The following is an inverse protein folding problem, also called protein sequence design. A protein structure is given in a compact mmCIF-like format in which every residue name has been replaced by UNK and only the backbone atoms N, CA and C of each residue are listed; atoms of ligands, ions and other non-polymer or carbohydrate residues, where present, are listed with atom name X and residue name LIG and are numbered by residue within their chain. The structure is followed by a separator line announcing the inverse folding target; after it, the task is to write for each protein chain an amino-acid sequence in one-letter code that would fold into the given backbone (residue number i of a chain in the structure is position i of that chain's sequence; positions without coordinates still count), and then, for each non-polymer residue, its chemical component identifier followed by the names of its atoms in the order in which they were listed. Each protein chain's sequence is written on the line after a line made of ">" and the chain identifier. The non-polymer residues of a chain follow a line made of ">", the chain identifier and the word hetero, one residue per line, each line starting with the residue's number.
data_IF_276310988999
#
_entry.id   IF_276310988999
#
_cell.length_a   1.000
_cell.length_b   1.000
_cell.length_c   1.000
_cell.angle_alpha   90.00
_cell.angle_beta   90.00
_cell.angle_gamma   90.00
#
_symmetry.space_group_name_H-M   'P 1'
#
loop_
_entity.id
_entity.type
_entity.pdbx_description
1 polymer ?
#
# COMPACT_ATOMS: atom_id res chain seq x y z
N UNK A 1 -25.51 -58.65 -1.27
CA UNK A 1 -25.59 -57.28 -1.47
C UNK A 1 -25.73 -56.76 -2.76
N UNK A 2 -26.87 -56.05 -3.56
CA UNK A 2 -26.98 -56.14 -4.68
C UNK A 2 -25.79 -54.83 -4.99
N UNK A 3 -25.32 -55.52 -6.19
CA UNK A 3 -24.43 -54.11 -6.99
C UNK A 3 -24.40 -52.56 -6.91
N UNK A 4 -25.50 -51.95 -7.05
CA UNK A 4 -26.45 -50.63 -6.94
C UNK A 4 -26.24 -50.50 -5.68
N UNK A 5 -26.51 -50.61 -4.55
CA UNK A 5 -26.04 -50.50 -2.85
C UNK A 5 -24.52 -50.38 -3.15
N UNK A 6 -23.44 -51.07 -3.45
CA UNK A 6 -22.04 -50.59 -3.58
C UNK A 6 -21.76 -49.39 -4.19
N UNK A 7 -22.41 -49.18 -5.86
CA UNK A 7 -22.06 -48.24 -6.35
C UNK A 7 -22.48 -46.63 -5.81
N UNK A 8 -23.92 -46.39 -5.44
CA UNK A 8 -24.48 -45.66 -4.73
C UNK A 8 -23.32 -45.23 -3.02
N UNK A 9 -22.83 -46.16 -2.18
CA UNK A 9 -21.97 -45.93 -1.58
C UNK A 9 -20.79 -45.67 -2.35
N UNK A 10 -20.05 -45.82 -3.39
CA UNK A 10 -19.12 -45.41 -3.60
C UNK A 10 -19.57 -43.98 -4.53
N UNK A 11 -20.07 -43.51 -4.86
CA UNK A 11 -20.57 -42.39 -5.23
C UNK A 11 -20.45 -41.26 -4.27
N UNK A 12 -21.65 -41.44 -3.06
CA UNK A 12 -21.44 -40.73 -1.96
C UNK A 12 -19.72 -40.59 -1.12
N UNK A 13 -19.54 -42.20 -1.05
CA UNK A 13 -17.92 -41.59 -0.69
C UNK A 13 -17.21 -40.60 -1.51
N UNK A 14 -17.12 -40.62 -2.99
CA UNK A 14 -16.37 -39.60 -3.88
C UNK A 14 -17.18 -38.77 -3.50
N UNK A 15 -18.42 -38.22 -3.13
CA UNK A 15 -19.46 -36.78 -3.42
C UNK A 15 -18.36 -36.09 -1.99
N UNK A 16 -18.44 -37.01 -0.77
CA UNK A 16 -17.64 -36.14 0.46
C UNK A 16 -16.18 -36.00 0.00
N UNK A 17 -15.47 -36.67 -0.31
CA UNK A 17 -13.82 -36.46 -0.65
C UNK A 17 -13.93 -35.11 -1.38
N UNK A 18 -15.06 -35.16 -2.79
CA UNK A 18 -14.69 -33.91 -3.49
C UNK A 18 -15.06 -32.56 -2.52
N UNK A 19 -16.05 -32.89 -1.79
CA UNK A 19 -16.15 -31.44 -0.89
C UNK A 19 -15.42 -31.50 0.22
N UNK A 20 -14.98 -31.98 0.58
CA UNK A 20 -14.12 -31.78 1.61
C UNK A 20 -12.25 -31.78 1.08
N UNK A 21 -11.75 -31.83 -0.18
CA UNK A 21 -11.20 -31.11 -0.82
C UNK A 21 -11.24 -29.80 -1.64
N UNK A 22 -12.67 -29.11 -1.55
CA UNK A 22 -13.20 -28.43 -2.14
C UNK A 22 -12.96 -27.22 -0.68
N UNK A 23 -13.13 -28.24 0.37
CA UNK A 23 -13.26 -26.80 1.62
C UNK A 23 -11.66 -26.57 1.79
N UNK A 24 -10.55 -27.69 1.85
CA UNK A 24 -9.38 -27.29 1.97
C UNK A 24 -8.74 -27.01 0.45
N UNK A 25 -8.84 -26.53 -0.47
CA UNK A 25 -8.46 -25.43 -1.18
C UNK A 25 -8.99 -24.25 -1.31
N UNK A 26 -10.48 -23.92 -0.16
CA UNK A 26 -10.58 -22.62 -0.07
C UNK A 26 -9.94 -22.22 1.12
N UNK A 27 -9.74 -23.11 2.03
CA UNK A 27 -8.73 -22.88 3.30
C UNK A 27 -7.31 -22.45 2.93
N UNK A 28 -6.60 -23.50 2.21
CA UNK A 28 -5.20 -22.95 1.79
C UNK A 28 -5.69 -21.78 0.72
N UNK A 29 -6.10 -21.29 -0.06
CA UNK A 29 -6.31 -20.26 -0.74
C UNK A 29 -6.56 -18.95 0.10
N UNK A 30 -7.06 -19.29 1.02
CA UNK A 30 -7.16 -18.22 2.89
C UNK A 30 -5.89 -18.48 3.30
N UNK A 31 -5.39 -19.08 3.58
CA UNK A 31 -3.79 -18.78 3.88
C UNK A 31 -2.56 -18.26 3.55
N UNK A 32 -2.36 -18.41 1.96
CA UNK A 32 -1.90 -18.00 1.03
C UNK A 32 -1.77 -16.78 0.69
N UNK A 33 -3.15 -16.31 1.16
CA UNK A 33 -3.58 -14.72 0.89
C UNK A 33 -2.19 -14.15 2.14
N UNK A 34 -2.75 -14.75 3.53
CA UNK A 34 -2.03 -14.28 4.67
C UNK A 34 -0.78 -14.08 4.50
N UNK A 35 -0.30 -15.04 3.77
CA UNK A 35 1.34 -15.34 3.26
C UNK A 35 1.95 -14.21 2.38
N UNK A 36 0.75 -13.90 1.34
CA UNK A 36 1.49 -12.92 0.64
C UNK A 36 1.27 -11.66 1.19
N UNK A 37 0.23 -11.55 1.95
CA UNK A 37 0.33 -10.02 2.64
C UNK A 37 1.35 -9.77 3.24
N UNK A 38 1.82 -10.89 4.09
CA UNK A 38 2.68 -10.38 5.01
C UNK A 38 4.54 -10.53 4.10
N UNK A 39 4.11 -10.57 2.90
CA UNK A 39 5.54 -10.97 2.07
C UNK A 39 5.33 -9.58 1.83
N UNK A 40 4.14 -8.86 1.26
CA UNK A 40 4.01 -7.28 0.69
C UNK A 40 3.90 -6.35 1.53
N UNK A 41 3.56 -6.55 2.77
CA UNK A 41 3.71 -5.46 3.83
C UNK A 41 5.52 -5.99 4.29
N UNK A 42 5.80 -6.99 4.22
CA UNK A 42 7.59 -6.57 4.59
C UNK A 42 8.63 -5.92 3.57
N UNK A 43 8.46 -6.30 2.15
CA UNK A 43 8.82 -5.45 0.97
C UNK A 43 8.34 -3.47 0.82
N UNK A 44 7.17 -3.74 1.41
CA UNK A 44 7.16 -1.76 1.87
C UNK A 44 7.42 -1.47 3.15
N UNK A 45 8.10 -2.44 4.17
CA UNK A 45 8.24 -1.87 5.31
C UNK A 45 9.86 -2.01 5.18
N UNK A 46 10.19 -2.70 4.63
CA UNK A 46 12.09 -3.13 3.93
C UNK A 46 12.21 -1.68 3.36
N UNK A 47 11.45 -1.41 2.45
CA UNK A 47 11.73 0.16 1.46
C UNK A 47 11.60 1.41 2.47
N UNK A 48 10.09 1.36 3.05
CA UNK A 48 10.04 2.74 3.88
C UNK A 48 10.62 2.83 4.95
N UNK A 49 11.25 1.65 6.01
CA UNK A 49 11.85 1.83 6.58
C UNK A 49 13.13 1.50 6.40
N UNK A 50 13.99 1.45 5.44
CA UNK A 50 15.42 1.67 4.87
C UNK A 50 15.85 3.33 6.00
N UNK A 51 16.87 3.15 6.51
CA UNK A 51 17.78 3.90 7.16
C UNK A 51 17.54 5.39 6.19
N UNK A 52 18.43 5.37 5.12
CA UNK A 52 18.77 6.33 4.10
C UNK A 52 17.27 6.89 3.37
N UNK A 53 15.60 6.43 3.45
CA UNK A 53 14.80 6.91 3.03
C UNK A 53 14.02 7.56 4.77
N UNK A 54 14.25 6.94 5.32
CA UNK A 54 13.83 7.53 6.75
C UNK A 54 14.67 8.75 7.05
N UNK A 55 15.65 8.83 6.68
CA UNK A 55 16.23 10.36 6.85
C UNK A 55 15.68 11.31 6.31
N UNK A 56 15.95 11.16 5.06
CA UNK A 56 15.75 11.64 3.57
C UNK A 56 14.15 12.05 3.99
N UNK A 57 12.95 11.32 4.50
CA UNK A 57 11.33 11.92 4.77
C UNK A 57 11.49 12.64 5.83
N UNK A 58 11.99 12.41 7.26
CA UNK A 58 12.38 13.28 8.43
C UNK A 58 12.82 14.64 7.96
N UNK A 59 13.86 14.89 7.32
CA UNK A 59 14.73 16.01 6.33
C UNK A 59 13.57 16.72 5.66
N UNK A 60 12.82 15.91 4.85
CA UNK A 60 11.58 16.61 4.26
C UNK A 60 10.40 17.33 4.72
N UNK A 61 10.10 16.73 5.94
CA UNK A 61 8.90 16.71 6.91
C UNK A 61 9.20 18.33 7.99
N UNK A 62 10.86 18.31 7.97
CA UNK A 62 11.13 18.63 9.38
C UNK A 62 12.14 20.55 8.67
N UNK A 63 12.60 20.08 7.67
CA UNK A 63 13.47 20.95 6.77
C UNK A 63 13.18 21.94 6.09
N UNK A 64 12.09 20.76 4.99
CA UNK A 64 12.10 21.64 3.92
C UNK A 64 10.39 22.08 3.67
N UNK A 65 10.13 21.83 5.24
CA UNK A 65 8.52 22.45 5.82
C UNK A 65 8.45 23.73 6.16
N UNK A 66 7.69 24.45 4.47
CA UNK A 66 7.56 26.05 4.57
C UNK A 66 8.84 26.88 4.12
N UNK A 67 9.88 26.03 3.76
CA UNK A 67 10.72 26.99 2.67
C UNK A 67 10.15 27.36 1.07
N UNK A 68 10.05 27.81 0.74
CA UNK A 68 10.32 28.07 -0.25
C UNK A 68 11.23 27.07 -1.49
N UNK A 69 10.22 26.68 -2.40
CA UNK A 69 11.01 25.50 -3.60
C UNK A 69 12.43 25.89 -4.49
N UNK A 70 12.02 27.82 -4.24
CA UNK A 70 13.30 27.89 -5.56
C UNK A 70 14.81 27.85 -4.60
N UNK A 71 14.34 28.09 -3.35
CA UNK A 71 15.69 28.07 -1.94
C UNK A 71 16.03 26.33 -1.92
N UNK A 72 15.75 25.58 -2.71
CA UNK A 72 15.77 24.50 -2.61
C UNK A 72 17.40 24.05 -3.33
N UNK A 73 18.65 23.52 -2.93
CA UNK A 73 19.48 22.81 -3.20
C UNK A 73 18.89 21.92 -4.07
N UNK A 74 19.96 21.34 -5.41
CA UNK A 74 19.87 20.09 -5.31
C UNK A 74 19.59 18.83 -5.28
N UNK A 75 20.61 19.01 -3.88
CA UNK A 75 20.71 17.83 -2.95
C UNK A 75 19.80 17.62 -2.10
N UNK A 76 19.13 18.55 -2.04
CA UNK A 76 17.53 18.11 -1.27
C UNK A 76 16.47 17.90 -1.95
N UNK A 77 16.69 18.55 -3.44
CA UNK A 77 15.76 17.65 -4.57
C UNK A 77 15.65 16.24 -4.86
N UNK A 78 17.06 15.84 -4.92
CA UNK A 78 17.42 14.54 -5.21
C UNK A 78 16.41 13.84 -3.76
N UNK A 79 17.15 14.13 -2.58
CA UNK A 79 16.06 13.58 -1.41
C UNK A 79 14.66 13.63 -1.27
N UNK A 80 14.02 14.77 -1.72
CA UNK A 80 12.87 15.08 -2.21
C UNK A 80 11.96 13.81 -3.16
N UNK A 81 12.63 13.99 -3.77
CA UNK A 81 12.68 12.94 -4.80
C UNK A 81 12.09 11.46 -4.99
N UNK A 82 13.37 11.57 -3.86
CA UNK A 82 13.64 9.17 -3.49
C UNK A 82 12.20 9.76 -2.70
N UNK A 83 11.67 10.34 -1.55
CA UNK A 83 10.47 10.24 -1.01
C UNK A 83 9.48 9.82 -1.79
N UNK A 84 8.86 10.99 -3.21
CA UNK A 84 8.16 10.91 -3.59
C UNK A 84 7.89 9.62 -4.63
N UNK A 85 9.42 9.22 -5.01
CA UNK A 85 9.27 7.66 -5.49
C UNK A 85 9.24 6.59 -5.10
N UNK A 86 9.40 6.68 -3.56
CA UNK A 86 9.36 5.48 -2.62
C UNK A 86 7.74 5.35 -1.89
N UNK A 87 7.17 6.50 -2.31
CA UNK A 87 5.68 6.30 -1.61
C UNK A 87 4.52 6.40 -2.99
N UNK A 88 5.35 6.91 -4.55
CA UNK A 88 4.79 6.10 -5.42
C UNK A 88 4.74 4.96 -5.91
N UNK A 89 5.65 4.26 -5.28
CA UNK A 89 5.99 3.14 -5.69
C UNK A 89 4.72 1.79 -4.75
N UNK A 90 4.51 2.45 -3.38
CA UNK A 90 3.76 1.94 -2.33
C UNK A 90 2.61 2.32 -3.10
N UNK A 91 1.98 3.32 -3.66
CA UNK A 91 0.94 3.89 -4.06
C UNK A 91 0.42 2.70 -5.15
N UNK A 92 1.25 2.38 -5.91
CA UNK A 92 1.15 1.29 -7.20
C UNK A 92 0.55 0.19 -6.55
N UNK A 93 1.18 -0.46 -5.43
CA UNK A 93 0.92 -1.82 -4.56
C UNK A 93 -0.37 -1.54 -4.02
N UNK A 94 -0.31 -0.37 -3.63
CA UNK A 94 -1.87 -0.30 -2.80
C UNK A 94 -3.40 0.13 -3.56
N UNK A 95 -2.45 0.68 -4.87
CA UNK A 95 -4.17 1.32 -5.77
C UNK A 95 -4.20 -0.61 -6.68
N UNK A 96 -3.35 -1.45 -6.48
CA UNK A 96 -3.72 -2.42 -7.43
C UNK A 96 -3.87 -3.65 -6.74
N UNK A 97 -3.94 -3.49 -5.11
CA UNK A 97 -4.62 -4.43 -4.17
C UNK A 97 -3.44 -5.50 -3.83
N UNK A 98 -2.21 -5.38 -4.16
CA UNK A 98 -1.72 -6.43 -3.26
C UNK A 98 -1.08 -6.24 -1.99
N UNK A 99 -0.99 -4.47 -1.42
CA UNK A 99 -0.74 -4.29 0.13
C UNK A 99 -2.38 -3.61 0.42
N UNK A 100 -3.26 -3.90 1.10
CA UNK A 100 -4.39 -3.14 1.77
C UNK A 100 -4.17 -1.89 2.15
N UNK A 101 -4.69 -0.99 2.08
CA UNK A 101 -4.58 0.88 2.16
C UNK A 101 -4.32 1.22 3.43
N UNK A 102 -5.53 0.71 3.95
CA UNK A 102 -5.69 0.48 5.48
C UNK A 102 -4.50 0.36 6.33
N UNK A 103 -3.64 -0.78 5.83
CA UNK A 103 -2.23 -1.44 6.56
C UNK A 103 -1.31 -0.09 6.51
N UNK A 104 -0.96 0.38 5.43
CA UNK A 104 -0.14 1.32 5.26
C UNK A 104 -0.87 2.67 5.39
N UNK A 105 -1.97 3.26 5.41
CA UNK A 105 -1.87 4.13 6.26
C UNK A 105 -1.72 4.39 7.59
N UNK A 106 -1.96 2.97 8.05
CA UNK A 106 -1.97 3.07 9.91
C UNK A 106 -0.56 3.23 10.17
N UNK A 107 0.71 2.80 9.27
CA UNK A 107 1.47 2.62 9.67
C UNK A 107 2.54 3.79 9.57
N UNK A 108 1.86 4.63 8.03
CA UNK A 108 2.73 5.65 7.07
C UNK A 108 1.81 6.99 6.79
N UNK A 109 0.51 6.24 7.72
CA UNK A 109 -0.34 8.06 7.34
C UNK A 109 0.06 9.25 7.10
N UNK A 110 0.85 9.53 8.93
CA UNK A 110 1.02 10.61 8.99
C UNK A 110 2.11 11.66 8.39
N UNK A 111 3.41 10.38 7.92
CA UNK A 111 4.40 11.03 7.21
C UNK A 111 3.79 11.00 5.20
N UNK A 112 2.97 10.20 4.89
CA UNK A 112 1.98 10.38 4.19
C UNK A 112 1.57 11.57 3.81
N UNK A 113 0.84 11.92 4.62
CA UNK A 113 -0.09 13.32 4.52
C UNK A 113 0.75 14.55 4.54
N UNK A 114 1.83 14.44 5.17
CA UNK A 114 2.95 15.56 5.93
C UNK A 114 3.67 15.81 4.61
N UNK A 115 4.18 14.98 3.98
CA UNK A 115 5.45 14.78 2.98
C UNK A 115 4.72 15.26 1.85
N UNK A 116 3.15 14.91 1.03
CA UNK A 116 2.66 15.08 0.70
C UNK A 116 2.37 16.54 0.28
N UNK A 117 2.07 17.30 1.48
CA UNK A 117 2.13 19.47 1.37
C UNK A 117 3.06 19.38 1.29
N UNK A 118 4.35 19.05 2.03
CA UNK A 118 5.27 20.03 1.26
C UNK A 118 5.84 19.41 0.15
N UNK A 119 5.67 18.70 -1.14
CA UNK A 119 6.57 18.03 -1.66
C UNK A 119 5.56 18.91 -3.04
N UNK A 120 4.45 18.98 -2.69
CA UNK A 120 3.80 19.16 -3.82
C UNK A 120 4.51 20.45 -4.79
N UNK A 121 5.30 21.68 -4.34
CA UNK A 121 6.03 22.68 -5.60
C UNK A 121 6.55 21.83 -6.85
N UNK A 122 7.54 20.94 -5.46
CA UNK A 122 8.43 19.95 -6.73
C UNK A 122 7.79 19.31 -7.90
N UNK A 123 6.89 18.81 -7.30
CA UNK A 123 5.57 17.91 -7.81
C UNK A 123 4.77 18.41 -9.44
N UNK A 124 4.07 19.63 -8.79
CA UNK A 124 3.91 20.27 -9.51
C UNK A 124 4.86 21.41 -11.06
N UNK A 125 6.08 21.78 -10.25
CA UNK A 125 7.24 22.33 -11.20
C UNK A 125 7.42 21.09 -12.27
N UNK A 126 7.70 19.87 -11.72
CA UNK A 126 8.28 18.31 -12.86
C UNK A 126 6.74 18.23 -13.85
N UNK A 127 5.44 18.31 -13.13
CA UNK A 127 4.40 17.80 -14.14
C UNK A 127 4.63 19.03 -15.52
N UNK A 128 4.52 20.43 -14.79
CA UNK A 128 4.68 21.52 -15.65
C UNK A 128 5.93 21.39 -17.00
N UNK A 129 7.01 21.37 -16.03
CA UNK A 129 8.41 21.44 -17.40
C UNK A 129 7.88 20.19 -17.86
N UNK A 130 7.82 18.68 -17.51
CA UNK A 130 7.60 17.46 -18.43
C UNK A 130 6.85 17.31 -19.02
N UNK A 131 5.43 18.03 -18.78
CA UNK A 131 3.94 17.81 -19.49
C UNK A 131 3.50 16.95 -19.12
N UNK A 132 4.03 16.13 -18.05
CA UNK A 132 3.39 14.80 -17.65
C UNK A 132 2.24 14.65 -16.43
N UNK A 133 1.17 15.21 -16.34
CA UNK A 133 0.56 15.41 -15.54
C UNK A 133 0.07 14.18 -14.46
N UNK A 134 1.13 12.68 -14.76
CA UNK A 134 0.76 11.54 -14.37
C UNK A 134 1.84 11.31 -12.95
N UNK A 135 2.47 12.35 -13.05
CA UNK A 135 4.27 11.83 -12.34
C UNK A 135 3.64 11.79 -10.89
N UNK A 136 4.12 10.91 -10.55
CA UNK A 136 3.71 10.50 -8.83
C UNK A 136 2.07 10.70 -8.47
N UNK A 137 1.33 10.06 -9.54
CA UNK A 137 -0.07 9.96 -9.49
C UNK A 137 -0.35 9.42 -8.37
N UNK A 138 -0.25 8.07 -8.04
CA UNK A 138 -0.19 7.36 -6.70
C UNK A 138 0.16 7.19 -5.79
N UNK A 139 1.53 8.04 -5.19
CA UNK A 139 1.91 8.75 -4.57
C UNK A 139 0.98 9.73 -3.73
N UNK A 140 -0.13 10.70 -4.91
CA UNK A 140 -0.96 11.73 -4.69
C UNK A 140 -2.10 10.48 -4.53
N UNK A 141 -2.74 10.20 -4.58
CA UNK A 141 -3.66 8.99 -4.70
C UNK A 141 -3.65 8.28 -3.23
N UNK A 142 -2.38 7.61 -2.75
CA UNK A 142 -2.11 7.16 -1.56
C UNK A 142 -1.85 8.13 -0.50
N UNK A 143 -2.04 9.38 -0.17
CA UNK A 143 -1.61 10.58 0.64
C UNK A 143 -3.39 10.81 0.71
N UNK A 144 -4.04 11.31 -0.30
CA UNK A 144 -5.55 11.37 -0.29
C UNK A 144 -6.25 10.52 0.30
N UNK A 145 -6.14 8.72 0.24
CA UNK A 145 -6.28 7.79 0.89
C UNK A 145 -6.02 7.70 2.17
N UNK A 146 -5.29 8.44 3.22
CA UNK A 146 -4.67 8.24 4.19
C UNK A 146 -5.06 9.67 5.05
N UNK A 147 -5.51 10.75 4.17
CA UNK A 147 -5.94 11.59 4.81
C UNK A 147 -7.73 11.54 4.95
N UNK A 148 -8.75 10.67 4.27
CA UNK A 148 -9.72 10.17 4.20
C UNK A 148 -9.89 9.14 5.37
N UNK A 149 -8.70 8.47 5.50
CA UNK A 149 -8.83 7.01 6.09
C UNK A 149 -9.02 8.04 7.87
N UNK A 150 -8.27 8.84 7.83
CA UNK A 150 -7.87 9.63 9.56
C UNK A 150 -9.46 10.02 9.71
N UNK A 151 -9.80 10.57 9.03
CA UNK A 151 -10.94 11.50 9.23
C UNK A 151 -12.41 10.59 9.33
N UNK A 152 -12.21 9.41 8.91
CA UNK A 152 -12.74 8.17 9.29
C UNK A 152 -12.76 7.29 10.56
N UNK A 153 -11.72 7.62 10.98
CA UNK A 153 -11.60 7.33 11.97
C UNK A 153 -11.91 8.58 13.21
N UNK A 154 -11.51 9.38 13.10
CA UNK A 154 -12.28 10.47 14.22
C UNK A 154 -13.53 10.86 14.37
N UNK A 155 -14.15 10.45 13.03
CA UNK A 155 -15.81 10.98 12.36
C UNK A 155 -16.30 9.54 13.96
N UNK A 156 -15.69 8.54 14.04
CA UNK A 156 -16.24 6.82 14.54
C UNK A 156 -16.30 7.10 15.57
N UNK A 157 -15.04 8.03 16.44
CA UNK A 157 -15.10 8.20 17.63
C UNK A 157 -16.35 8.69 18.54
N UNK A 158 -17.11 9.13 18.36
CA UNK A 158 -18.22 9.00 18.83
C UNK A 158 -19.20 7.77 19.33
N UNK A 159 -18.52 7.26 20.21
CA UNK A 159 -18.95 6.10 21.23
C UNK A 159 -17.93 6.17 22.57
#
# INVERSE_FOLDING_TARGET
>A
MDSSAIAAAAGVATALIALVAASLVVWQVIEMRKATYATAFKSVYDMLQNEKLRQDRRFVMRELKGRDFDAWTESEILRAERVCHSYDCVGIMCRNGFIPTEVVADSWGDSLRTSWDVLQPLIERYRAERGAPELWDDYQWLAARAAILRARRHSGHIR
#
